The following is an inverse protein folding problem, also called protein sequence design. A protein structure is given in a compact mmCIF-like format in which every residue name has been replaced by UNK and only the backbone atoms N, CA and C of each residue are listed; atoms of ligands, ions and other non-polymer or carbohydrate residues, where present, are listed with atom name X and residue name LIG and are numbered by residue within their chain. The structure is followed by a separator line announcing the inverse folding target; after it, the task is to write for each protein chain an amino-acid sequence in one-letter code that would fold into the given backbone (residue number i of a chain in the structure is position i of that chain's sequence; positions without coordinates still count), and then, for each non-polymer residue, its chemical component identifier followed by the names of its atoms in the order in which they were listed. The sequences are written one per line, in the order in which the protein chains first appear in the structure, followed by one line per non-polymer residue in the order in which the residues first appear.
data_IF_786223662601
#
_entry.id   IF_786223662601
#
_cell.length_a   1.000
_cell.length_b   1.000
_cell.length_c   1.000
_cell.angle_alpha   90.00
_cell.angle_beta   90.00
_cell.angle_gamma   90.00
#
_symmetry.space_group_name_H-M   'P 1'
#
loop_
_entity.id
_entity.type
_entity.pdbx_description
1 polymer ?
#
# COMPACT_ATOMS: atom_id res chain seq x y z
N UNK A 1 -10.80 2.78 -2.93
CA UNK A 1 -10.34 1.95 -3.47
C UNK A 1 -8.75 2.57 -3.76
N UNK A 2 -8.09 1.52 -3.19
CA UNK A 2 -6.31 2.03 -2.64
C UNK A 2 -6.00 1.96 -4.04
N UNK A 3 -4.75 2.72 -4.68
CA UNK A 3 -4.33 2.02 -5.52
C UNK A 3 -2.58 2.18 -4.99
N UNK A 4 -1.85 1.22 -5.27
CA UNK A 4 -0.23 1.39 -4.81
C UNK A 4 -0.37 1.01 -3.16
N UNK A 5 -1.38 -0.20 -2.77
CA UNK A 5 -1.54 -0.66 -1.41
C UNK A 5 -0.36 -0.93 -0.94
N UNK A 6 0.87 -1.39 -1.40
CA UNK A 6 2.38 -1.42 -0.35
C UNK A 6 2.68 -0.29 -0.63
N UNK A 7 2.35 1.03 -0.81
CA UNK A 7 3.19 2.06 -1.80
C UNK A 7 4.34 1.78 -2.34
N UNK A 8 4.23 0.93 -2.86
CA UNK A 8 5.31 0.13 -4.34
C UNK A 8 6.60 -0.02 -3.31
N UNK A 9 6.44 -0.79 -2.04
CA UNK A 9 7.91 -0.82 -1.05
C UNK A 9 8.17 -0.11 -0.74
N UNK A 10 8.26 1.46 -0.69
CA UNK A 10 8.59 2.65 -0.05
C UNK A 10 8.67 2.38 1.47
N UNK A 11 9.74 3.41 2.06
CA UNK A 11 9.73 3.65 3.58
C UNK A 11 9.86 1.82 3.77
N UNK A 12 10.61 0.94 3.25
CA UNK A 12 10.99 -0.30 4.56
C UNK A 12 9.73 -1.20 4.47
N UNK A 13 8.30 -1.32 4.01
CA UNK A 13 7.57 -1.34 3.99
C UNK A 13 7.44 -2.83 4.72
N UNK A 14 8.00 -3.52 3.44
CA UNK A 14 8.08 -5.14 3.68
C UNK A 14 8.51 -5.33 5.18
N UNK A 15 9.46 -4.73 5.84
CA UNK A 15 10.09 -4.98 7.00
C UNK A 15 9.80 -4.30 8.21
N UNK A 16 8.57 -3.59 7.96
CA UNK A 16 7.81 -2.91 8.80
C UNK A 16 7.53 -3.40 10.42
N UNK A 17 8.31 -3.63 11.23
CA UNK A 17 8.25 -4.11 12.54
C UNK A 17 6.93 -4.64 13.18
N UNK A 18 5.98 -3.82 13.11
CA UNK A 18 4.41 -3.64 13.50
C UNK A 18 3.66 -4.95 12.85
N UNK A 19 3.85 -4.44 11.23
CA UNK A 19 3.38 -5.17 10.65
C UNK A 19 3.65 -6.66 10.27
N UNK A 20 5.12 -6.89 10.66
CA UNK A 20 5.87 -8.39 10.91
C UNK A 20 5.42 -9.02 12.27
N UNK A 21 5.30 -8.06 13.00
CA UNK A 21 5.23 -9.01 14.40
C UNK A 21 3.34 -8.95 14.59
N UNK A 22 2.51 -8.65 13.50
CA UNK A 22 1.48 -9.21 13.35
C UNK A 22 1.14 -10.00 12.59
N UNK A 23 1.94 -10.08 11.51
CA UNK A 23 1.75 -11.23 10.59
C UNK A 23 1.93 -12.52 10.88
N UNK A 24 3.56 -12.82 12.00
CA UNK A 24 3.62 -13.56 12.28
C UNK A 24 2.67 -14.23 13.57
N UNK A 25 1.74 -13.59 14.14
CA UNK A 25 0.94 -14.19 14.83
C UNK A 25 -0.50 -14.74 14.27
N UNK A 26 -0.67 -14.43 12.65
CA UNK A 26 -1.57 -15.18 11.97
C UNK A 26 -0.83 -16.22 11.04
N UNK A 27 0.74 -16.21 11.17
CA UNK A 27 1.25 -16.78 10.02
C UNK A 27 1.40 -16.34 8.72
N UNK A 28 0.73 -15.07 8.93
CA UNK A 28 1.22 -14.47 7.05
C UNK A 28 2.14 -13.20 6.95
N UNK A 29 2.03 -13.08 5.48
CA UNK A 29 3.45 -12.29 5.12
C UNK A 29 2.76 -10.60 5.38
N UNK A 30 3.33 -9.72 5.78
CA UNK A 30 3.38 -8.18 5.81
C UNK A 30 2.40 -7.92 4.74
N UNK A 31 2.46 -8.41 3.35
CA UNK A 31 1.76 -7.81 2.26
C UNK A 31 0.35 -8.46 2.27
N UNK A 32 0.06 -9.60 2.72
CA UNK A 32 -1.36 -9.88 3.50
C UNK A 32 -1.88 -9.28 4.43
N UNK A 33 -0.80 -9.03 5.78
CA UNK A 33 -1.57 -8.11 6.81
C UNK A 33 -2.20 -6.88 6.23
N UNK A 34 -0.99 -6.02 5.36
CA UNK A 34 -1.23 -4.89 4.49
C UNK A 34 -2.95 -5.02 4.04
N UNK A 35 -3.15 -5.88 3.15
CA UNK A 35 -4.24 -6.15 2.56
C UNK A 35 -5.64 -6.52 3.07
N UNK A 36 -5.41 -7.22 3.91
CA UNK A 36 -6.75 -7.50 5.14
C UNK A 36 -6.84 -6.07 5.71
N UNK A 37 -5.90 -5.58 6.16
CA UNK A 37 -5.94 -3.97 7.07
C UNK A 37 -7.13 -3.61 6.27
N UNK A 38 -6.66 -3.10 4.99
CA UNK A 38 -7.48 -2.36 3.75
C UNK A 38 -8.84 -2.74 3.87
N UNK A 39 -8.64 -4.40 3.56
CA UNK A 39 -10.12 -5.21 3.11
C UNK A 39 -10.78 -5.09 4.34
N UNK A 40 -10.71 -4.86 5.87
CA UNK A 40 -11.25 -4.83 6.89
C UNK A 40 -12.28 -3.49 7.20
N UNK A 41 -11.16 -2.72 6.65
CA UNK A 41 -12.13 -1.00 6.33
C UNK A 41 -13.04 -0.72 5.08
N UNK A 42 -13.37 -1.60 4.42
CA UNK A 42 -14.28 -1.65 3.55
C UNK A 42 -13.32 -0.78 2.29
N UNK A 43 -12.47 -0.73 2.30
CA UNK A 43 -11.70 -0.60 1.11
C UNK A 43 -11.05 -1.53 -0.17
N UNK A 44 -11.61 -1.68 -0.95
CA UNK A 44 -11.35 -2.18 -2.42
C UNK A 44 -9.76 -1.85 -2.94
N UNK A 45 -9.13 -3.11 -2.94
CA UNK A 45 -7.35 -3.35 -2.74
C UNK A 45 -7.37 -3.35 -4.54
N UNK A 46 -6.43 -2.97 -5.05
CA UNK A 46 -6.05 -3.16 -6.57
C UNK A 46 -4.43 -3.96 -6.33
N UNK A 47 -3.68 -5.05 -6.02
CA UNK A 47 -2.37 -4.73 -5.76
C UNK A 47 -2.07 -5.17 -7.02
N UNK A 48 -0.65 -4.72 -7.39
CA UNK A 48 0.03 -5.05 -8.46
C UNK A 48 1.33 -6.51 -8.44
N UNK A 49 1.19 -7.83 -9.05
CA UNK A 49 2.24 -8.38 -8.98
C UNK A 49 2.76 -9.05 -10.44
N UNK A 50 4.00 -9.26 -11.08
CA UNK A 50 4.05 -10.14 -11.97
C UNK A 50 3.95 -11.28 -11.64
N UNK A 51 4.13 -12.26 -10.56
CA UNK A 51 5.10 -13.33 -10.36
C UNK A 51 3.37 -13.81 -9.58
N UNK A 52 3.66 -14.82 -10.08
CA UNK A 52 2.29 -16.10 -9.84
C UNK A 52 2.39 -16.25 -8.39
N UNK A 53 3.08 -16.96 -7.85
CA UNK A 53 3.58 -17.34 -6.26
C UNK A 53 2.80 -15.89 -5.53
N UNK A 54 3.07 -14.43 -5.72
CA UNK A 54 2.86 -13.21 -4.96
C UNK A 54 0.88 -13.14 -5.35
N UNK A 55 0.63 -13.84 -6.62
CA UNK A 55 -0.74 -13.23 -6.98
C UNK A 55 -1.65 -14.30 -6.17
N UNK A 56 -1.21 -15.71 -5.87
CA UNK A 56 -1.66 -16.58 -4.72
C UNK A 56 -1.80 -15.81 -3.39
N UNK A 57 -0.44 -15.50 -3.44
CA UNK A 57 -0.62 -14.82 -1.50
C UNK A 57 -1.15 -13.64 -1.52
N UNK A 58 -1.36 -12.95 -2.67
CA UNK A 58 -1.82 -11.90 -2.43
C UNK A 58 -3.78 -11.76 -2.39
N UNK A 59 -4.06 -13.40 -2.44
CA UNK A 59 -5.36 -13.08 -2.75
C UNK A 59 -5.79 -13.62 -1.54
N UNK A 60 -5.16 -14.47 -0.63
CA UNK A 60 -4.87 -15.73 0.23
C UNK A 60 -5.07 -14.58 1.60
N UNK A 61 -6.36 -13.71 1.84
CA UNK A 61 -6.20 -12.66 2.73
C UNK A 61 -7.22 -12.43 3.44
N UNK A 62 -8.62 -13.62 3.04
CA UNK A 62 -10.24 -13.90 3.66
C UNK A 62 -10.05 -15.13 4.69
N UNK A 63 -9.12 -15.51 4.85
CA UNK A 63 -9.01 -16.87 6.34
C UNK A 63 -8.78 -16.96 7.40
N UNK A 64 -8.26 -15.13 7.38
CA UNK A 64 -8.02 -14.95 8.71
C UNK A 64 -8.39 -13.44 9.30
N UNK A 65 -8.69 -12.31 9.97
CA UNK A 65 -9.04 -11.71 11.02
C UNK A 65 -8.31 -10.76 11.61
N UNK A 66 -8.35 -10.15 11.43
CA UNK A 66 -7.07 -9.00 12.04
C UNK A 66 -8.13 -8.14 13.75
N UNK A 67 -7.71 -8.60 14.78
CA UNK A 67 -8.16 -7.85 16.31
C UNK A 67 -8.07 -6.03 15.98
N UNK A 68 -9.59 -6.10 16.84
CA UNK A 68 -9.15 -4.50 16.87
C UNK A 68 -8.22 -3.70 17.46
N UNK A 69 -7.07 -4.66 18.72
CA UNK A 69 -6.07 -4.34 18.80
C UNK A 69 -4.91 -4.01 17.35
N UNK A 70 -4.96 -5.07 16.72
CA UNK A 70 -4.01 -5.49 15.43
C UNK A 70 -4.56 -3.79 14.56
N UNK A 71 -5.68 -3.42 14.39
CA UNK A 71 -6.36 -2.44 13.34
C UNK A 71 -5.67 -1.19 14.10
N UNK A 72 -5.94 -1.17 15.45
CA UNK A 72 -5.30 -0.12 15.99
C UNK A 72 -4.23 0.50 15.81
N UNK A 73 -3.36 -0.94 16.10
CA UNK A 73 -1.86 -0.71 16.14
C UNK A 73 -1.27 -0.52 14.98
N UNK A 74 -1.95 -0.68 13.30
CA UNK A 74 -1.58 -0.43 12.08
C UNK A 74 -1.66 1.44 11.43
N UNK A 75 -3.24 1.45 12.05
CA UNK A 75 -3.69 2.87 12.03
C UNK A 75 -2.45 3.95 12.67
N UNK A 76 -1.77 3.53 13.54
CA UNK A 76 -0.53 4.27 14.13
C UNK A 76 0.55 4.84 13.22
N UNK A 77 0.59 3.75 12.48
CA UNK A 77 1.64 3.76 11.11
C UNK A 77 1.38 5.02 10.49
N UNK A 78 -0.06 5.44 10.39
CA UNK A 78 -0.33 7.26 9.57
C UNK A 78 0.45 7.87 9.82
N UNK A 79 1.07 8.52 8.24
CA UNK A 79 1.91 9.61 8.50
C UNK A 79 1.37 11.05 7.89
N UNK A 80 0.18 10.97 7.41
CA UNK A 80 -0.89 11.47 6.82
C UNK A 80 -0.62 12.67 5.86
N UNK A 81 0.72 12.02 5.25
CA UNK A 81 1.90 12.12 3.87
C UNK A 81 1.86 11.21 2.87
N UNK A 82 1.43 11.32 1.52
CA UNK A 82 1.95 11.03 0.27
C UNK A 82 3.76 10.63 0.06
N UNK A 83 4.12 9.32 0.03
CA UNK A 83 4.79 9.13 -0.30
C UNK A 83 5.51 9.31 -1.61
N UNK A 84 5.02 9.99 -2.68
CA UNK A 84 4.78 10.05 -4.11
C UNK A 84 5.20 11.60 -4.20
N UNK A 85 4.23 12.18 -4.09
CA UNK A 85 4.00 13.64 -4.34
C UNK A 85 2.75 14.14 -3.61
N UNK A 86 2.59 15.79 -3.29
CA UNK A 86 1.64 16.20 -2.82
C UNK A 86 0.93 16.92 -4.15
N UNK A 87 -0.63 16.37 -4.19
CA UNK A 87 -1.47 16.81 -5.52
C UNK A 87 -1.58 18.08 -5.69
N UNK A 88 -1.40 19.05 -4.70
CA UNK A 88 -1.45 20.46 -4.18
C UNK A 88 -0.30 21.40 -4.30
N UNK A 89 0.81 20.75 -4.90
CA UNK A 89 2.17 21.63 -4.58
C UNK A 89 2.15 21.46 -6.41
N UNK A 90 1.92 23.19 -6.65
CA UNK A 90 2.31 23.73 -8.12
C UNK A 90 3.26 23.14 -8.82
N UNK A 91 4.12 22.77 -8.54
CA UNK A 91 5.66 21.89 -9.23
C UNK A 91 5.00 20.58 -9.72
N UNK A 92 4.40 19.95 -8.93
CA UNK A 92 3.71 18.66 -9.10
C UNK A 92 2.35 18.64 -10.32
N UNK A 93 1.47 19.45 -10.23
CA UNK A 93 0.63 19.92 -11.07
C UNK A 93 1.52 20.19 -12.47
N UNK A 94 2.46 21.18 -12.69
CA UNK A 94 3.21 21.41 -13.88
C UNK A 94 3.48 19.92 -14.27
N UNK A 95 4.08 19.15 -13.92
CA UNK A 95 5.01 18.13 -13.93
C UNK A 95 3.79 17.08 -14.48
N UNK A 96 2.61 17.05 -14.17
CA UNK A 96 1.71 16.05 -14.22
C UNK A 96 0.85 16.40 -15.66
N UNK A 97 0.87 17.91 -16.20
CA UNK A 97 0.68 18.73 -16.88
C UNK A 97 1.41 18.54 -18.09
N UNK A 98 2.53 18.38 -17.55
CA UNK A 98 3.47 18.08 -19.14
C UNK A 98 3.62 17.13 -19.67
N UNK A 99 3.25 16.26 -18.47
CA UNK A 99 3.64 14.77 -19.94
C UNK A 99 2.85 14.74 -20.87
N UNK A 100 3.17 14.01 -21.80
CA UNK A 100 2.72 13.73 -22.98
C UNK A 100 3.04 15.28 -24.10
N UNK A 101 3.14 16.31 -23.63
CA UNK A 101 3.43 17.63 -24.16
C UNK A 101 5.04 17.30 -24.82
N UNK A 102 5.20 16.88 -26.38
CA UNK A 102 6.69 16.57 -26.82
C UNK A 102 6.83 18.17 -26.58
N UNK A 103 8.14 18.30 -25.86
CA UNK A 103 9.24 19.26 -26.18
C UNK A 103 9.24 19.45 -28.15
N UNK A 104 8.49 20.29 -28.44
CA UNK A 104 9.11 20.99 -29.98
C UNK A 104 10.31 21.68 -29.50
N UNK A 105 11.18 21.13 -29.63
CA UNK A 105 12.68 22.11 -29.36
C UNK A 105 12.36 23.12 -30.73
N UNK A 106 13.02 24.36 -30.77
CA UNK A 106 13.32 25.22 -32.35
C UNK A 106 14.00 24.38 -32.97
#
# INVERSE_FOLDING_TARGET
MSWGPFAEGKNDYFTNETLKEIGEQYGKSVAQVALRYLIQRNVVVIPKTVTKERMIQNFDVFDFVLTNDDMEKIEKLDQEQSLFFSHYDPETVEFLTGLGKKTVKP
#
